data_IF_062824195286
#
_entry.id   IF_062824195286
#
_cell.length_a   1.000
_cell.length_b   1.000
_cell.length_c   1.000
_cell.angle_alpha   90.00
_cell.angle_beta   90.00
_cell.angle_gamma   90.00
#
_symmetry.space_group_name_H-M   'P 1'
#
loop_
_entity.id
_entity.type
_entity.pdbx_description
1 polymer ?
#
# COMPACT_ATOMS: atom_id res chain seq x y z
N UNK A 1 11.05 39.29 18.25
CA UNK A 1 12.54 39.52 18.34
C UNK A 1 12.78 38.45 18.42
N UNK A 2 13.95 38.15 17.18
CA UNK A 2 14.72 37.05 16.68
C UNK A 2 15.65 36.91 17.81
N UNK A 3 15.21 36.22 19.16
CA UNK A 3 16.20 35.73 19.71
C UNK A 3 17.09 35.09 19.19
N UNK A 4 18.51 35.07 19.79
CA UNK A 4 19.89 34.58 19.26
C UNK A 4 19.63 33.20 19.69
N UNK A 5 19.82 32.02 19.12
CA UNK A 5 20.21 30.73 19.38
C UNK A 5 20.76 30.30 21.03
N UNK A 6 19.94 29.69 21.62
CA UNK A 6 20.99 29.61 23.30
C UNK A 6 22.01 28.69 22.96
N UNK A 7 22.46 29.18 22.99
CA UNK A 7 24.46 28.95 23.52
C UNK A 7 24.75 27.32 23.49
N UNK A 8 23.46 26.23 24.51
CA UNK A 8 23.47 25.34 24.37
C UNK A 8 23.15 24.33 23.03
N UNK A 9 21.99 24.99 22.20
CA UNK A 9 22.26 24.54 20.96
C UNK A 9 23.28 24.80 19.89
N UNK A 10 23.51 25.85 19.96
CA UNK A 10 25.06 26.48 19.36
C UNK A 10 26.32 25.32 19.17
N UNK A 11 26.20 25.35 20.65
CA UNK A 11 27.23 23.88 21.37
C UNK A 11 26.66 22.38 20.90
N UNK A 12 25.65 22.23 20.50
CA UNK A 12 25.15 20.70 20.47
C UNK A 12 25.42 20.47 18.97
N UNK A 13 25.15 21.85 17.92
CA UNK A 13 25.78 21.89 17.14
C UNK A 13 27.24 21.91 16.11
N UNK A 14 27.97 22.02 17.15
CA UNK A 14 29.46 22.29 16.53
C UNK A 14 29.43 23.40 16.06
N UNK A 15 28.81 24.50 16.27
CA UNK A 15 29.15 25.57 15.30
C UNK A 15 29.92 26.77 15.38
N UNK A 16 30.83 26.82 14.28
CA UNK A 16 31.88 27.83 14.61
C UNK A 16 31.02 29.37 14.41
N UNK A 17 32.22 30.26 15.16
CA UNK A 17 31.57 31.72 15.21
C UNK A 17 32.60 32.08 13.91
N UNK A 18 32.29 31.81 12.65
CA UNK A 18 32.81 32.13 11.63
C UNK A 18 32.26 33.46 10.93
N UNK A 19 32.69 34.34 10.06
CA UNK A 19 31.35 35.12 9.50
C UNK A 19 31.19 34.39 8.06
N UNK A 20 31.64 33.65 7.36
CA UNK A 20 30.95 32.50 6.48
C UNK A 20 30.62 31.06 6.74
N UNK A 21 29.68 31.02 6.24
CA UNK A 21 28.79 29.74 6.76
C UNK A 21 28.62 28.82 5.86
N UNK A 22 29.65 27.21 5.62
CA UNK A 22 29.15 26.91 4.63
C UNK A 22 27.49 26.22 4.69
N UNK A 23 26.99 25.57 3.55
CA UNK A 23 25.51 25.08 3.43
C UNK A 23 24.88 24.56 4.51
N UNK A 24 26.19 23.60 4.77
CA UNK A 24 25.46 22.60 6.36
C UNK A 24 25.64 23.47 7.87
N UNK A 25 26.39 24.49 7.98
CA UNK A 25 26.83 25.20 8.65
C UNK A 25 25.53 26.16 9.13
N UNK A 26 25.09 26.69 8.10
CA UNK A 26 23.55 27.44 8.08
C UNK A 26 22.35 26.44 8.52
N UNK A 27 22.56 25.96 7.92
CA UNK A 27 21.28 24.34 8.50
C UNK A 27 21.51 23.92 9.77
N UNK A 28 22.55 23.80 10.23
CA UNK A 28 23.02 23.59 11.41
C UNK A 28 22.31 24.92 12.84
N UNK A 29 22.50 25.85 12.09
CA UNK A 29 22.33 26.86 12.92
C UNK A 29 20.83 27.39 12.77
N UNK A 30 20.21 26.92 11.64
CA UNK A 30 18.64 27.05 11.40
C UNK A 30 18.20 26.24 12.77
N UNK A 31 18.23 24.95 12.71
CA UNK A 31 17.97 23.89 13.17
C UNK A 31 18.20 24.05 14.83
N UNK A 32 19.21 25.15 15.68
CA UNK A 32 19.46 24.95 16.97
C UNK A 32 18.55 26.23 16.99
N UNK A 33 18.47 27.45 15.80
CA UNK A 33 17.30 28.38 16.43
C UNK A 33 16.38 27.81 16.73
N UNK A 34 15.63 26.65 15.74
CA UNK A 34 14.38 26.57 15.88
C UNK A 34 13.87 25.68 16.86
N UNK A 35 15.13 25.04 17.45
CA UNK A 35 14.66 24.16 18.75
C UNK A 35 15.06 25.49 20.38
N UNK A 36 15.77 26.05 20.25
CA UNK A 36 15.70 27.40 21.23
C UNK A 36 14.28 28.00 21.83
N UNK A 37 13.78 27.99 20.57
CA UNK A 37 12.43 28.31 20.40
C UNK A 37 11.52 27.93 22.01
N UNK A 38 11.69 26.74 22.04
CA UNK A 38 11.33 25.72 22.62
C UNK A 38 9.41 26.02 22.50
N UNK A 39 9.03 26.18 21.55
CA UNK A 39 7.81 25.96 20.68
C UNK A 39 6.96 24.68 21.43
N UNK A 40 5.64 24.56 20.96
CA UNK A 40 4.80 23.48 21.65
C UNK A 40 5.00 22.25 20.45
N UNK A 41 5.17 22.95 19.52
CA UNK A 41 4.83 22.79 17.95
C UNK A 41 6.58 23.07 17.24
N UNK A 42 7.02 22.12 16.26
CA UNK A 42 8.20 22.18 15.31
C UNK A 42 7.69 21.65 14.18
N UNK A 43 7.44 22.27 12.88
CA UNK A 43 7.73 21.74 12.07
C UNK A 43 8.97 21.45 11.43
N UNK A 44 9.69 20.67 10.63
CA UNK A 44 10.77 20.28 10.15
C UNK A 44 10.69 19.28 8.65
N UNK A 45 11.03 20.37 7.89
CA UNK A 45 10.91 19.91 6.36
C UNK A 45 12.36 19.53 5.84
N UNK A 46 12.42 17.99 5.55
CA UNK A 46 14.13 17.52 5.00
C UNK A 46 15.25 17.98 5.61
N UNK A 47 14.68 18.04 7.37
CA UNK A 47 15.85 18.40 7.87
C UNK A 47 17.29 18.06 8.14
N UNK A 48 17.78 16.34 7.56
CA UNK A 48 18.83 16.06 7.38
C UNK A 48 19.46 16.69 5.83
N UNK A 49 18.90 17.27 4.88
CA UNK A 49 19.86 18.29 4.07
C UNK A 49 20.50 19.08 4.43
N UNK A 50 21.92 18.82 3.47
CA UNK A 50 23.00 19.54 3.77
C UNK A 50 23.43 18.90 5.16
N UNK A 51 23.21 18.43 6.10
CA UNK A 51 24.08 17.41 7.28
C UNK A 51 25.24 16.48 6.93
N UNK A 52 25.63 16.66 7.43
CA UNK A 52 27.08 15.62 7.18
C UNK A 52 26.25 14.21 8.34
N UNK A 53 27.10 13.23 8.43
CA UNK A 53 26.42 11.97 9.19
C UNK A 53 26.79 12.81 11.23
N UNK A 54 27.86 13.30 11.56
CA UNK A 54 27.47 13.85 12.61
C UNK A 54 26.58 14.93 13.08
N UNK A 55 25.55 15.80 11.95
CA UNK A 55 25.17 16.99 12.47
C UNK A 55 23.91 15.81 12.45
N UNK A 56 23.87 14.78 11.35
CA UNK A 56 22.26 13.83 11.47
C UNK A 56 22.28 13.30 12.87
N UNK A 57 23.39 12.67 13.47
CA UNK A 57 23.26 12.46 14.88
C UNK A 57 23.20 13.05 16.12
N UNK A 58 23.92 14.64 15.89
CA UNK A 58 22.94 15.47 16.77
C UNK A 58 22.13 15.70 16.45
N UNK A 59 21.28 16.03 15.55
CA UNK A 59 19.79 16.66 15.15
C UNK A 59 19.06 15.48 15.83
N UNK A 60 19.51 13.77 15.56
CA UNK A 60 18.65 13.04 16.19
C UNK A 60 18.19 12.92 17.66
N UNK A 61 19.36 13.04 18.43
CA UNK A 61 19.89 13.34 20.09
C UNK A 61 18.79 14.76 20.34
N UNK A 62 19.08 15.71 19.35
CA UNK A 62 18.01 16.93 19.84
C UNK A 62 16.76 16.50 19.74
N UNK A 63 15.87 16.00 18.52
CA UNK A 63 15.02 15.38 18.81
C UNK A 63 14.18 14.68 19.83
N UNK A 64 14.90 13.38 20.82
CA UNK A 64 15.16 12.68 20.97
C UNK A 64 14.98 13.38 22.92
N UNK A 65 15.42 14.68 22.74
CA UNK A 65 15.31 15.31 24.38
C UNK A 65 14.42 16.46 23.69
N UNK A 66 13.35 16.76 23.11
CA UNK A 66 12.56 17.51 22.49
C UNK A 66 11.22 17.56 23.03
N UNK A 67 10.21 18.44 24.01
CA UNK A 67 9.54 18.63 24.50
C UNK A 67 8.10 18.90 24.27
N UNK A 68 8.49 19.45 23.25
CA UNK A 68 7.26 19.62 22.30
C UNK A 68 6.84 18.63 21.40
N UNK A 69 5.73 18.97 20.58
CA UNK A 69 5.35 17.84 19.43
C UNK A 69 6.36 17.98 18.41
N UNK A 70 6.90 17.48 17.84
CA UNK A 70 7.74 17.65 16.20
C UNK A 70 7.27 16.74 14.93
N UNK A 71 6.70 17.84 14.09
CA UNK A 71 5.56 17.04 12.84
C UNK A 71 6.74 17.45 11.60
N UNK A 72 7.65 16.16 11.26
CA UNK A 72 8.33 16.03 10.31
C UNK A 72 8.09 15.51 8.56
N UNK A 73 8.42 16.37 7.49
CA UNK A 73 8.31 14.99 6.86
C UNK A 73 10.23 15.21 6.04
N UNK A 74 10.42 13.81 5.86
CA UNK A 74 11.85 13.38 5.47
C UNK A 74 11.79 12.30 4.50
N UNK A 75 12.71 12.01 3.72
CA UNK A 75 12.64 10.84 2.50
C UNK A 75 13.91 10.09 3.87
N UNK A 76 14.74 10.34 5.10
CA UNK A 76 15.51 9.75 5.17
C UNK A 76 15.01 8.53 6.46
N UNK A 77 14.83 7.48 6.21
CA UNK A 77 14.05 6.25 6.71
C UNK A 77 14.78 5.74 8.26
N UNK A 78 15.77 6.03 7.95
CA UNK A 78 16.86 5.89 9.24
C UNK A 78 16.62 6.66 10.27
N UNK A 79 16.23 8.39 10.02
CA UNK A 79 15.83 9.50 10.81
C UNK A 79 14.42 8.88 11.56
N UNK A 80 13.57 8.66 10.30
CA UNK A 80 12.37 8.49 10.58
C UNK A 80 12.30 7.20 11.74
N UNK A 81 13.09 6.30 11.65
CA UNK A 81 12.79 4.70 12.20
C UNK A 81 12.98 4.85 13.73
N UNK A 82 14.27 5.92 13.87
CA UNK A 82 14.81 6.15 15.27
C UNK A 82 14.03 7.44 16.02
N UNK A 83 13.59 8.00 15.54
CA UNK A 83 12.60 9.55 16.20
C UNK A 83 11.05 9.28 16.43
N UNK A 84 11.05 8.60 15.08
CA UNK A 84 9.39 9.51 15.21
C UNK A 84 8.65 7.62 16.01
N UNK A 85 7.57 8.12 16.20
CA UNK A 85 6.53 7.23 17.35
C UNK A 85 5.33 6.97 16.59
N UNK A 86 5.00 8.28 15.58
CA UNK A 86 3.64 8.07 14.69
C UNK A 86 3.90 8.34 13.31
N UNK A 87 3.46 7.74 11.94
CA UNK A 87 3.24 8.36 10.67
C UNK A 87 2.13 8.13 10.70
N UNK A 88 2.49 9.47 9.87
CA UNK A 88 1.22 10.15 8.83
C UNK A 88 1.35 9.76 7.57
N UNK A 89 0.30 9.00 7.03
CA UNK A 89 0.21 8.59 5.53
C UNK A 89 -0.63 9.62 5.02
N UNK A 90 -0.04 10.55 4.10
CA UNK A 90 -0.87 10.94 3.09
C UNK A 90 -1.21 10.17 1.96
N UNK A 91 -2.68 9.75 1.36
CA UNK A 91 -3.07 9.12 0.27
C UNK A 91 -4.40 9.38 -0.03
N UNK A 92 -4.53 9.84 -1.57
CA UNK A 92 -6.00 10.38 -1.82
C UNK A 92 -6.27 11.21 -1.61
N UNK A 93 -5.24 12.61 -0.63
CA UNK A 93 -6.21 13.98 -0.21
C UNK A 93 -6.73 12.77 1.49
N UNK A 94 -6.69 11.75 1.56
CA UNK A 94 -6.79 11.48 3.16
C UNK A 94 -5.68 11.12 4.00
N UNK A 95 -5.51 11.72 5.73
CA UNK A 95 -4.92 11.04 6.16
C UNK A 95 -5.29 9.80 7.26
N UNK A 96 -4.32 9.19 6.96
CA UNK A 96 -4.26 7.98 7.80
C UNK A 96 -2.84 7.80 8.76
N UNK A 97 -3.04 7.88 10.10
CA UNK A 97 -1.83 7.85 11.46
C UNK A 97 -2.08 6.27 11.78
N UNK A 98 -0.37 5.96 12.01
CA UNK A 98 0.03 5.05 12.57
C UNK A 98 0.79 4.86 13.44
N UNK A 99 0.24 4.15 14.74
CA UNK A 99 0.81 4.39 15.99
C UNK A 99 2.99 3.18 15.70
N UNK A 100 3.89 3.93 16.03
CA UNK A 100 5.22 3.57 15.85
C UNK A 100 5.92 4.44 14.83
N UNK A 101 7.39 3.68 14.38
CA UNK A 101 7.90 4.15 13.60
C UNK A 101 7.67 3.79 12.23
N UNK A 102 8.79 4.03 11.24
CA UNK A 102 8.52 3.74 10.45
C UNK A 102 8.86 2.51 9.69
N UNK A 103 9.92 1.50 10.48
CA UNK A 103 9.59 0.07 10.17
C UNK A 103 8.60 -0.63 10.58
N UNK A 104 7.84 -0.24 11.97
CA UNK A 104 6.52 -0.41 12.04
C UNK A 104 5.03 -0.24 10.80
N UNK A 105 5.40 1.00 10.56
CA UNK A 105 4.75 1.14 9.28
C UNK A 105 4.92 0.16 8.22
N UNK A 106 5.80 0.26 7.90
CA UNK A 106 6.18 -0.42 6.51
C UNK A 106 6.01 -1.98 7.08
N UNK A 107 5.88 -2.47 7.73
CA UNK A 107 5.48 -3.75 8.18
C UNK A 107 4.07 -4.02 7.94
N UNK A 108 3.51 -3.17 8.57
CA UNK A 108 1.99 -2.48 8.53
C UNK A 108 1.19 -3.31 7.14
N UNK A 109 1.91 -2.05 6.13
CA UNK A 109 1.53 -1.75 5.04
C UNK A 109 1.73 -3.36 4.26
N UNK A 110 3.37 -3.53 4.25
CA UNK A 110 3.47 -5.01 3.61
C UNK A 110 2.20 -5.98 3.77
N UNK A 111 1.90 -6.19 5.37
CA UNK A 111 1.07 -6.81 5.72
C UNK A 111 -0.78 -6.82 4.92
N UNK A 112 -1.24 -5.42 4.81
CA UNK A 112 -2.27 -4.90 4.31
C UNK A 112 -1.96 -5.53 2.88
N UNK A 113 -1.26 -4.99 2.49
CA UNK A 113 -0.53 -5.37 1.41
C UNK A 113 -1.07 -6.41 0.45
N UNK A 114 -0.27 -7.87 1.00
CA UNK A 114 -0.10 -9.04 0.91
C UNK A 114 -1.92 -9.81 1.35
N UNK A 115 -2.54 -9.10 2.25
CA UNK A 115 -3.81 -9.81 2.08
C UNK A 115 -4.43 -9.15 1.01
N UNK A 116 -4.76 -7.94 0.26
CA UNK A 116 -5.05 -7.12 -0.46
C UNK A 116 -4.95 -8.54 -1.96
N UNK A 117 -3.91 -8.62 -2.13
CA UNK A 117 -3.47 -9.63 -3.17
C UNK A 117 -3.85 -11.04 -2.59
N UNK A 118 -3.86 -11.43 -1.91
CA UNK A 118 -4.36 -12.97 -1.28
C UNK A 118 -6.25 -12.74 -1.56
N UNK A 119 -6.60 -11.55 -1.10
CA UNK A 119 -8.08 -11.60 -1.60
C UNK A 119 -8.39 -11.64 -2.83
N UNK A 120 -7.68 -10.76 -3.98
CA UNK A 120 -7.78 -10.12 -5.20
C UNK A 120 -7.11 -12.07 -5.90
N UNK A 121 -6.27 -12.94 -5.65
CA UNK A 121 -6.38 -13.84 -6.35
C UNK A 121 -7.28 -14.69 -5.82
N UNK A 122 -7.75 -14.81 -4.45
CA UNK A 122 -8.92 -15.72 -4.63
C UNK A 122 -10.10 -15.28 -5.13
N UNK A 123 -10.43 -14.34 -5.41
CA UNK A 123 -11.56 -13.52 -6.12
C UNK A 123 -11.05 -14.31 -8.00
N UNK A 124 -10.13 -14.18 -8.46
CA UNK A 124 -9.21 -14.13 -9.93
C UNK A 124 -10.09 -15.86 -9.67
N UNK A 125 -9.48 -16.79 -8.63
CA UNK A 125 -9.81 -18.38 -8.86
C UNK A 125 -11.32 -19.11 -9.12
N UNK A 126 -11.55 -17.90 -7.86
CA UNK A 126 -13.37 -18.49 -8.17
C UNK A 126 -14.07 -17.88 -9.31
N UNK A 127 -13.79 -17.05 -9.93
CA UNK A 127 -14.52 -15.91 -11.02
C UNK A 127 -14.10 -16.70 -12.01
N UNK A 128 -12.60 -17.37 -12.00
CA UNK A 128 -12.26 -18.65 -13.54
C UNK A 128 -12.94 -19.78 -13.03
N UNK A 129 -13.39 -19.96 -12.06
CA UNK A 129 -13.76 -21.79 -11.47
C UNK A 129 -15.09 -21.71 -12.13
N UNK A 130 -16.36 -20.42 -11.79
CA UNK A 130 -17.44 -20.34 -12.19
C UNK A 130 -17.76 -19.98 -13.79
N UNK A 131 -16.84 -19.11 -14.28
CA UNK A 131 -16.74 -19.08 -15.25
C UNK A 131 -16.82 -20.47 -16.49
N UNK A 132 -15.24 -20.82 -16.23
CA UNK A 132 -15.32 -22.75 -16.85
C UNK A 132 -16.79 -23.67 -16.38
N UNK A 133 -17.51 -23.36 -15.15
CA UNK A 133 -18.43 -24.30 -14.91
C UNK A 133 -19.54 -23.44 -15.54
N UNK A 134 -19.92 -22.10 -16.07
CA UNK A 134 -20.82 -21.81 -17.18
C UNK A 134 -21.07 -22.20 -18.10
N UNK A 135 -19.42 -22.50 -18.56
CA UNK A 135 -19.16 -22.39 -20.15
C UNK A 135 -19.17 -24.15 -20.14
N UNK A 136 -18.59 -24.94 -19.19
CA UNK A 136 -19.49 -27.02 -19.26
C UNK A 136 -20.82 -27.08 -19.37
N UNK A 137 -21.61 -25.96 -18.35
CA UNK A 137 -22.95 -26.18 -18.81
C UNK A 137 -23.54 -26.42 -19.43
N UNK A 138 -23.05 -24.80 -20.38
CA UNK A 138 -23.10 -24.04 -21.74
C UNK A 138 -23.21 -25.38 -22.80
N UNK A 139 -22.06 -25.93 -23.02
CA UNK A 139 -21.53 -27.13 -23.45
C UNK A 139 -22.58 -28.13 -23.64
N UNK A 140 -22.98 -28.71 -22.50
CA UNK A 140 -23.84 -29.67 -22.09
C UNK A 140 -25.23 -29.54 -22.58
N UNK A 141 -26.08 -28.27 -22.45
CA UNK A 141 -27.02 -27.91 -22.99
C UNK A 141 -27.45 -27.98 -24.50
N UNK A 142 -26.14 -27.70 -25.26
CA UNK A 142 -26.04 -27.67 -26.48
C UNK A 142 -25.92 -29.14 -27.34
N UNK A 143 -25.30 -30.07 -26.04
CA UNK A 143 -25.16 -31.71 -26.84
C UNK A 143 -26.13 -32.18 -26.31
N UNK A 144 -27.49 -31.84 -25.66
CA UNK A 144 -28.35 -32.74 -24.81
C UNK A 144 -29.24 -32.81 -25.80
N UNK A 145 -29.31 -31.83 -26.86
CA UNK A 145 -30.45 -31.67 -28.00
C UNK A 145 -30.45 -32.60 -29.49
N UNK A 146 -29.54 -33.26 -29.20
CA UNK A 146 -29.50 -34.10 -30.44
C UNK A 146 -29.51 -35.42 -29.97
N UNK A 147 -30.66 -35.80 -31.01
CA UNK A 147 -31.04 -37.29 -30.59
C UNK A 147 -29.94 -38.03 -31.27
N UNK A 148 -29.78 -39.57 -31.24
CA UNK A 148 -29.18 -40.73 -31.69
C UNK A 148 -29.63 -40.84 -33.03
N UNK A 149 -28.77 -40.71 -34.53
CA UNK A 149 -29.31 -41.46 -35.74
C UNK A 149 -29.95 -42.26 -35.99
N UNK A 150 -30.53 -43.35 -35.23
CA UNK A 150 -31.08 -44.26 -35.29
C UNK A 150 -31.83 -44.55 -33.68
N UNK A 151 -33.36 -43.67 -34.45
CA UNK A 151 -34.35 -44.16 -32.96
C UNK A 151 -35.85 -44.15 -33.67
N UNK A 152 -36.47 -45.21 -33.04
CA UNK A 152 -38.04 -45.41 -33.44
C UNK A 152 -38.87 -44.59 -32.77
N UNK A 153 -40.17 -44.34 -33.63
CA UNK A 153 -41.00 -43.20 -33.52
C UNK A 153 -40.85 -43.00 -31.33
N UNK A 154 -41.58 -44.26 -30.92
CA UNK A 154 -42.03 -44.86 -29.51
C UNK A 154 -40.61 -44.68 -28.77
N UNK A 155 -39.40 -44.43 -29.05
CA UNK A 155 -38.32 -44.35 -28.47
C UNK A 155 -37.95 -43.00 -28.32
N UNK A 156 -38.37 -42.26 -29.31
CA UNK A 156 -38.17 -40.83 -29.45
C UNK A 156 -39.11 -39.77 -28.92
N UNK A 157 -40.01 -40.57 -28.67
CA UNK A 157 -41.04 -39.85 -27.07
C UNK A 157 -40.52 -40.04 -25.94
N UNK A 158 -39.72 -41.12 -25.74
CA UNK A 158 -39.63 -40.82 -24.30
C UNK A 158 -38.37 -40.57 -23.88
N UNK A 159 -36.95 -40.57 -25.20
CA UNK A 159 -35.97 -39.96 -25.25
C UNK A 159 -36.39 -38.49 -25.07
N UNK A 160 -37.20 -37.90 -25.44
CA UNK A 160 -37.55 -36.07 -25.41
C UNK A 160 -38.44 -35.75 -24.17
N UNK A 161 -38.88 -36.66 -23.42
CA UNK A 161 -39.59 -36.22 -22.09
C UNK A 161 -38.18 -36.44 -21.27
N UNK A 162 -37.73 -37.46 -21.03
CA UNK A 162 -35.73 -37.52 -20.11
C UNK A 162 -35.08 -36.45 -20.82
N UNK A 163 -34.75 -36.08 -21.87
CA UNK A 163 -34.05 -34.85 -22.29
C UNK A 163 -34.19 -33.80 -21.82
N UNK A 164 -35.73 -33.20 -22.20
CA UNK A 164 -36.35 -32.28 -21.50
C UNK A 164 -36.33 -31.90 -19.86
N UNK A 165 -36.31 -32.82 -19.17
CA UNK A 165 -36.14 -32.67 -17.49
C UNK A 165 -34.64 -32.70 -17.62
N UNK A 166 -34.06 -33.29 -17.88
CA UNK A 166 -32.40 -32.88 -18.22
C UNK A 166 -31.62 -31.83 -18.45
N UNK A 167 -32.46 -31.17 -19.37
CA UNK A 167 -32.03 -29.88 -19.86
C UNK A 167 -32.75 -28.94 -18.93
N UNK A 168 -33.51 -28.88 -18.31
CA UNK A 168 -34.31 -27.90 -17.30
C UNK A 168 -33.32 -27.78 -16.11
N UNK A 169 -32.97 -29.41 -15.84
CA UNK A 169 -31.84 -29.25 -14.46
C UNK A 169 -30.60 -28.42 -15.01
N UNK A 170 -30.04 -28.97 -16.39
CA UNK A 170 -28.48 -28.14 -16.91
C UNK A 170 -29.06 -26.81 -17.13
N UNK A 171 -30.21 -25.94 -17.19
CA UNK A 171 -30.38 -24.38 -17.32
C UNK A 171 -30.47 -24.33 -16.12
N UNK A 172 -31.09 -24.77 -14.87
CA UNK A 172 -31.43 -24.24 -13.81
C UNK A 172 -29.75 -23.77 -13.02
N UNK A 173 -29.44 -24.68 -13.17
CA UNK A 173 -27.88 -25.22 -12.70
C UNK A 173 -26.90 -24.10 -13.29
N UNK A 174 -27.03 -23.77 -14.40
CA UNK A 174 -26.40 -22.68 -15.47
C UNK A 174 -26.78 -21.30 -14.69
N UNK A 175 -28.04 -21.06 -14.68
CA UNK A 175 -28.48 -19.86 -14.05
C UNK A 175 -28.10 -19.66 -12.68
N UNK A 176 -27.90 -20.87 -11.34
CA UNK A 176 -27.37 -20.51 -10.26
C UNK A 176 -26.00 -20.12 -10.48
N UNK A 177 -25.06 -20.74 -11.38
CA UNK A 177 -23.81 -20.64 -11.21
C UNK A 177 -23.32 -19.22 -11.95
N UNK A 178 -24.29 -18.32 -13.21
CA UNK A 178 -24.26 -17.36 -13.24
C UNK A 178 -24.64 -15.99 -12.43
N UNK A 179 -25.47 -16.56 -11.30
CA UNK A 179 -26.03 -15.44 -10.58
C UNK A 179 -25.33 -15.48 -9.24
N UNK A 180 -24.52 -16.38 -8.95
CA UNK A 180 -22.83 -16.75 -8.29
C UNK A 180 -22.20 -15.56 -8.82
N UNK A 181 -21.99 -15.36 -9.95
CA UNK A 181 -20.94 -15.00 -10.74
C UNK A 181 -21.13 -13.47 -11.04
N UNK A 182 -22.10 -12.93 -10.80
CA UNK A 182 -22.89 -11.85 -10.80
C UNK A 182 -23.01 -11.03 -9.33
N UNK A 183 -22.83 -11.89 -8.30
CA UNK A 183 -23.02 -11.43 -6.66
C UNK A 183 -21.94 -11.52 -6.18
N UNK A 184 -20.43 -12.06 -7.70
CA UNK A 184 -19.34 -12.32 -6.54
C UNK A 184 -18.49 -11.07 -6.56
N UNK A 185 -18.37 -10.47 -5.27
CA UNK A 185 -17.68 -9.27 -4.64
C UNK A 185 -16.46 -9.21 -5.90
N UNK A 186 -16.47 -8.07 -6.34
CA UNK A 186 -15.03 -7.82 -6.97
C UNK A 186 -14.19 -7.19 -5.91
N UNK A 187 -12.56 -7.57 -5.99
CA UNK A 187 -11.81 -7.17 -5.65
C UNK A 187 -11.03 -6.82 -5.98
N UNK A 188 -10.39 -5.17 -6.13
CA UNK A 188 -9.50 -4.92 -7.06
C UNK A 188 -8.10 -4.81 -6.47
N UNK A 189 -7.03 -5.45 -8.04
CA UNK A 189 -5.96 -5.53 -8.15
C UNK A 189 -5.20 -4.38 -6.68
N UNK A 190 -4.51 -5.06 -5.72
CA UNK A 190 -3.53 -3.85 -4.76
C UNK A 190 -2.64 -3.46 -6.11
N UNK A 191 -2.28 -1.87 -6.04
CA UNK A 191 -1.45 -1.04 -6.75
C UNK A 191 -0.12 -1.37 -6.51
N UNK A 192 0.74 -1.63 -7.82
CA UNK A 192 2.08 -1.99 -7.89
C UNK A 192 2.93 -0.44 -7.58
N UNK A 193 3.77 -0.60 -6.34
CA UNK A 193 4.82 0.01 -6.18
C UNK A 193 5.45 0.51 -7.46
N UNK A 194 5.61 1.66 -7.91
CA UNK A 194 6.77 2.01 -8.55
C UNK A 194 8.08 1.09 -9.13
N UNK A 195 8.06 0.15 -10.28
CA UNK A 195 10.00 -0.57 -10.27
C UNK A 195 10.68 0.69 -10.22
N UNK A 196 11.40 1.30 -9.55
CA UNK A 196 12.69 1.73 -9.93
C UNK A 196 13.61 0.92 -10.35
N UNK A 197 13.83 0.82 -11.59
CA UNK A 197 14.79 0.04 -12.56
C UNK A 197 15.87 1.10 -12.50
N UNK A 198 16.96 1.11 -11.56
CA UNK A 198 18.42 1.13 -12.09
C UNK A 198 19.02 0.70 -13.13
N UNK A 199 19.22 1.03 -14.27
CA UNK A 199 20.25 0.79 -15.24
C UNK A 199 21.62 1.37 -14.62
N UNK A 200 22.10 0.66 -14.00
CA UNK A 200 23.84 0.72 -13.94
C UNK A 200 24.00 0.96 -14.90
N UNK A 201 24.92 2.02 -15.63
CA UNK A 201 26.14 1.97 -16.69
C UNK A 201 26.78 1.20 -16.66
N UNK A 202 26.76 0.75 -17.59
CA UNK A 202 28.15 -0.87 -18.03
C UNK A 202 29.52 -0.23 -17.68
N UNK A 203 30.44 -0.70 -16.85
CA UNK A 203 31.49 -0.28 -16.88
C UNK A 203 32.59 -0.55 -17.83
#
# INVERSE_FOLDING_TARGET
SDGEPDGRFISQMKLRESAVKSGGERTRLAIASAFSKHAPLLFADEPTTNLDMEGVEMLEKMMAGYRGAILMISHDRTLLDRVCNKIWELEGGKIRVFDGNYSDWSQQKNRERNFQQFEYDQYQKEKRHLEKAADALHRKSQTMTKPPKRMGRSEWILYKGVASVQQGHVQSNKAAVLSRLEHLEKKEKPAELPHVSMKLPDA
#
